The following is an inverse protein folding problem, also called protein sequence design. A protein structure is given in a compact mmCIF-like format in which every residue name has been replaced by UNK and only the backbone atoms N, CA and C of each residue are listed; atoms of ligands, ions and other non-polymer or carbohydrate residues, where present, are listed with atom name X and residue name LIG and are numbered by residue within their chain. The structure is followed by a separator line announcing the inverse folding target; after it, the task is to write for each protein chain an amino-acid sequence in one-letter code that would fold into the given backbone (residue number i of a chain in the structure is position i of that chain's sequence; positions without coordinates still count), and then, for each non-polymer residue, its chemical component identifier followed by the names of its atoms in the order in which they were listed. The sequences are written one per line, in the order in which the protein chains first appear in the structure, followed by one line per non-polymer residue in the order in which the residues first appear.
data_IF_307490258870
#
_entry.id   IF_307490258870
#
_cell.length_a   1.000
_cell.length_b   1.000
_cell.length_c   1.000
_cell.angle_alpha   90.00
_cell.angle_beta   90.00
_cell.angle_gamma   90.00
#
_symmetry.space_group_name_H-M   'P 1'
#
loop_
_entity.id
_entity.type
_entity.pdbx_description
1 polymer ?
#
# COMPACT_ATOMS: atom_id res chain seq x y z
N UNK A 1 5.39 17.51 16.84
CA UNK A 1 4.68 17.03 17.21
C UNK A 1 2.73 17.33 16.61
N UNK A 2 2.37 16.16 16.22
CA UNK A 2 1.13 17.10 15.87
C UNK A 2 0.78 17.97 16.61
N UNK A 3 -0.31 19.12 16.01
CA UNK A 3 -1.28 20.36 16.84
C UNK A 3 -2.20 19.28 17.79
N UNK A 4 -2.86 19.67 18.75
CA UNK A 4 -4.22 19.04 19.61
C UNK A 4 -5.12 19.44 19.09
N UNK A 5 -5.79 19.90 17.75
CA UNK A 5 -6.64 19.93 16.90
C UNK A 5 -6.32 18.61 16.18
N UNK A 6 -5.40 18.58 15.39
CA UNK A 6 -4.91 16.87 14.43
C UNK A 6 -5.08 15.87 15.57
N UNK A 7 -4.47 15.89 16.85
CA UNK A 7 -4.76 14.76 17.69
C UNK A 7 -5.65 14.61 18.01
N UNK A 8 -7.49 15.60 18.46
CA UNK A 8 -8.79 15.51 18.40
C UNK A 8 -8.90 14.72 17.45
N UNK A 9 -8.86 15.10 16.36
CA UNK A 9 -9.35 14.60 14.84
C UNK A 9 -9.14 12.85 15.00
N UNK A 10 -8.02 12.68 14.73
CA UNK A 10 -7.38 11.43 14.75
C UNK A 10 -8.23 10.21 15.82
N UNK A 11 -8.41 10.85 17.32
CA UNK A 11 -8.92 10.18 18.32
C UNK A 11 -10.47 10.25 18.43
N UNK A 12 -10.97 10.95 17.81
CA UNK A 12 -12.76 10.99 17.19
C UNK A 12 -12.63 10.27 15.91
N UNK A 13 -11.95 10.41 15.50
CA UNK A 13 -12.01 8.68 14.00
C UNK A 13 -11.33 7.56 14.11
N UNK A 14 -10.74 7.41 15.38
CA UNK A 14 -9.93 5.97 15.67
C UNK A 14 -11.28 5.07 15.88
N UNK A 15 -12.36 5.03 16.46
CA UNK A 15 -12.81 4.11 16.62
C UNK A 15 -13.54 3.57 15.03
N UNK A 16 -13.79 4.47 14.39
CA UNK A 16 -14.28 4.10 12.95
C UNK A 16 -12.75 3.10 12.10
N UNK A 17 -11.89 3.57 12.84
CA UNK A 17 -10.46 3.23 11.62
C UNK A 17 -10.27 1.39 12.31
N UNK A 18 -10.40 1.69 13.75
CA UNK A 18 -10.88 0.26 14.40
C UNK A 18 -11.77 -1.20 14.04
N UNK A 19 -12.94 -0.71 13.61
CA UNK A 19 -14.26 -1.02 13.02
C UNK A 19 -13.62 -1.04 11.76
N UNK A 20 -13.43 -0.43 10.87
CA UNK A 20 -13.18 -1.09 9.35
C UNK A 20 -12.06 -2.34 9.22
N UNK A 21 -10.61 -2.23 10.27
CA UNK A 21 -9.68 -2.87 10.29
C UNK A 21 -9.92 -4.15 10.76
N UNK A 22 -10.88 -3.90 11.58
CA UNK A 22 -11.11 -5.47 12.05
C UNK A 22 -12.33 -5.54 11.59
N UNK A 23 -13.41 -5.74 10.58
CA UNK A 23 -14.24 -6.25 9.93
C UNK A 23 -13.40 -6.81 8.45
N UNK A 24 -12.49 -5.66 7.37
CA UNK A 24 -11.47 -6.37 6.73
C UNK A 24 -11.02 -7.35 7.31
N UNK A 25 -10.42 -7.86 8.53
CA UNK A 25 -9.39 -8.86 8.43
C UNK A 25 -10.96 -9.69 8.84
N UNK A 26 -11.82 -10.13 9.66
CA UNK A 26 -12.43 -11.16 9.64
C UNK A 26 -12.95 -11.89 8.29
N UNK A 27 -13.65 -10.41 7.45
CA UNK A 27 -13.88 -10.98 6.15
C UNK A 27 -12.70 -12.07 5.59
N UNK A 28 -11.47 -11.55 5.46
CA UNK A 28 -10.42 -12.38 5.00
C UNK A 28 -9.75 -13.37 5.58
N UNK A 29 -10.02 -13.72 7.18
CA UNK A 29 -10.09 -14.84 7.73
C UNK A 29 -10.87 -15.45 7.60
N UNK A 30 -12.16 -15.62 7.28
CA UNK A 30 -13.45 -16.38 6.72
C UNK A 30 -13.13 -16.81 5.34
N UNK A 31 -12.29 -16.39 4.58
CA UNK A 31 -12.04 -17.06 3.13
C UNK A 31 -10.79 -17.53 3.25
N UNK A 32 -9.54 -17.39 4.15
CA UNK A 32 -8.54 -18.21 4.18
C UNK A 32 -8.62 -19.72 3.95
N UNK A 33 -8.66 -20.86 3.03
CA UNK A 33 -8.48 -21.85 3.68
C UNK A 33 -7.18 -22.18 4.70
N UNK A 34 -7.98 -23.42 5.59
CA UNK A 34 -7.33 -24.05 6.93
C UNK A 34 -6.91 -25.07 6.12
N UNK A 35 -7.17 -25.65 5.23
CA UNK A 35 -7.06 -27.55 4.61
C UNK A 35 -7.41 -27.46 2.89
N UNK A 36 -7.22 -28.71 3.09
CA UNK A 36 -7.18 -28.58 1.23
C UNK A 36 -5.80 -28.53 0.98
N UNK A 37 -5.54 -28.72 -0.32
CA UNK A 37 -4.68 -28.27 -0.94
C UNK A 37 -3.27 -27.13 -1.28
N UNK A 38 -4.09 -25.95 -0.92
CA UNK A 38 -3.13 -24.73 -0.56
C UNK A 38 -3.40 -24.43 1.08
N UNK A 39 -3.76 -24.86 2.23
CA UNK A 39 -3.73 -24.54 3.61
C UNK A 39 -2.87 -23.64 3.73
N UNK A 40 -3.32 -22.44 4.22
CA UNK A 40 -3.32 -20.78 4.54
C UNK A 40 -3.12 -19.64 3.20
N UNK A 41 -3.81 -20.13 2.26
CA UNK A 41 -4.18 -19.52 0.80
C UNK A 41 -4.95 -18.49 1.27
N UNK A 42 -5.35 -17.59 0.97
CA UNK A 42 -6.47 -16.41 0.31
C UNK A 42 -6.42 -16.38 -0.83
N UNK A 43 -7.93 -16.70 -1.08
CA UNK A 43 -8.60 -16.66 -2.79
C UNK A 43 -8.48 -15.09 -2.66
N UNK A 44 -8.41 -15.00 -4.22
CA UNK A 44 -8.70 -13.98 -4.71
C UNK A 44 -10.02 -13.05 -4.70
N UNK A 45 -11.02 -14.13 -4.19
CA UNK A 45 -12.44 -13.45 -4.60
C UNK A 45 -13.53 -14.46 -3.39
N UNK A 46 -14.16 -14.31 -3.72
CA UNK A 46 -15.40 -15.13 -2.66
C UNK A 46 -15.51 -16.04 -3.40
N UNK A 47 -15.32 -17.87 -2.94
CA UNK A 47 -15.85 -18.73 -4.00
C UNK A 47 -14.51 -19.49 -5.25
N UNK A 48 -13.69 -18.66 -4.93
CA UNK A 48 -12.14 -19.04 -5.73
C UNK A 48 -11.53 -20.09 -5.22
N UNK A 49 -11.06 -20.57 -5.90
CA UNK A 49 -10.01 -22.16 -5.32
C UNK A 49 -8.65 -21.79 -6.65
N UNK A 50 -8.28 -20.62 -5.95
CA UNK A 50 -7.08 -20.45 -7.29
C UNK A 50 -6.13 -19.90 -5.93
N UNK A 51 -5.23 -20.35 -6.04
CA UNK A 51 -4.05 -19.53 -5.40
C UNK A 51 -3.68 -18.69 -5.61
N UNK A 52 -3.25 -17.30 -4.63
CA UNK A 52 -3.52 -16.35 -4.55
C UNK A 52 -1.99 -15.37 -3.54
N UNK A 53 -1.05 -15.80 -3.93
CA UNK A 53 -0.01 -15.63 -3.69
C UNK A 53 -0.27 -13.99 -2.96
N UNK A 54 -0.70 -12.72 -3.88
CA UNK A 54 -0.39 -11.78 -3.64
C UNK A 54 -1.53 -11.41 -2.89
N UNK A 55 -2.82 -11.93 -3.42
CA UNK A 55 -4.06 -11.90 -2.11
C UNK A 55 -3.58 -12.35 -0.61
N UNK A 56 -3.11 -13.61 -0.36
CA UNK A 56 -2.31 -14.13 0.77
C UNK A 56 -1.55 -12.80 1.47
N UNK A 57 -0.51 -12.44 0.81
CA UNK A 57 0.77 -11.44 0.84
C UNK A 57 -0.69 -9.92 1.41
N UNK A 58 -1.25 -9.74 0.89
CA UNK A 58 -2.20 -8.76 1.28
C UNK A 58 -2.99 -9.00 2.49
N UNK A 59 -3.12 -10.18 2.26
CA UNK A 59 -3.86 -10.40 4.16
C UNK A 59 -3.30 -10.45 5.44
N UNK A 60 -1.89 -10.83 4.78
CA UNK A 60 -1.28 -10.69 6.17
C UNK A 60 -0.64 -8.88 6.65
N UNK A 61 -0.43 -8.21 5.82
CA UNK A 61 -0.32 -6.85 5.99
C UNK A 61 -1.55 -6.29 6.51
N UNK A 62 -3.01 -6.93 6.13
CA UNK A 62 -4.34 -6.17 6.88
C UNK A 62 -4.80 -6.81 8.14
N UNK A 63 -4.16 -7.80 8.54
CA UNK A 63 -4.67 -8.56 9.57
C UNK A 63 -3.12 -8.25 10.79
N UNK A 64 -2.45 -8.08 10.30
CA UNK A 64 -0.59 -7.38 10.95
C UNK A 64 -1.12 -5.92 11.35
N UNK A 65 -1.90 -5.32 10.23
CA UNK A 65 -2.29 -3.47 11.04
C UNK A 65 -3.52 -3.55 12.08
N UNK A 66 -4.38 -4.94 11.88
CA UNK A 66 -5.50 -4.69 12.13
C UNK A 66 -5.02 -5.06 13.75
N UNK A 67 -4.16 -6.22 14.08
CA UNK A 67 -3.57 -6.55 15.40
C UNK A 67 -3.18 -5.43 16.27
N UNK A 68 -2.42 -4.51 15.23
CA UNK A 68 -1.70 -3.30 15.91
C UNK A 68 -2.59 -2.02 16.51
N UNK A 69 -3.69 -2.16 15.59
CA UNK A 69 -4.40 -0.91 16.09
C UNK A 69 -5.39 -1.75 17.25
N UNK A 70 -5.86 -2.71 17.22
CA UNK A 70 -6.76 -3.83 17.82
C UNK A 70 -5.94 -4.29 19.45
N UNK A 71 -4.82 -3.76 19.24
CA UNK A 71 -4.32 -4.33 20.30
C UNK A 71 -3.92 -5.59 20.99
N UNK A 72 -4.69 -6.59 20.15
CA UNK A 72 -4.71 -8.37 20.52
C UNK A 72 -4.31 -8.83 19.14
N UNK A 73 -4.45 -10.09 19.61
CA UNK A 73 -3.51 -11.38 18.97
C UNK A 73 -4.34 -12.18 17.93
N UNK A 74 -5.80 -12.07 17.56
CA UNK A 74 -6.72 -12.44 17.03
C UNK A 74 -6.37 -13.27 15.85
N UNK A 75 -5.48 -12.66 15.23
CA UNK A 75 -4.95 -12.77 13.51
C UNK A 75 -4.09 -13.55 13.59
N UNK A 76 -3.04 -13.94 14.92
CA UNK A 76 -1.55 -14.84 14.82
C UNK A 76 -1.71 -16.21 13.99
N UNK A 77 -2.80 -16.92 13.92
CA UNK A 77 -2.87 -18.28 13.95
C UNK A 77 -2.98 -17.76 11.60
N UNK A 78 -4.08 -17.16 11.27
CA UNK A 78 -4.37 -16.45 9.81
C UNK A 78 -2.75 -16.22 9.45
N UNK A 79 -2.32 -15.35 9.81
CA UNK A 79 -0.94 -14.72 9.71
C UNK A 79 0.19 -16.18 9.49
N UNK A 80 -0.03 -16.84 10.76
CA UNK A 80 1.38 -17.79 10.63
C UNK A 80 0.33 -18.94 9.63
N UNK A 81 -0.29 -19.11 8.86
CA UNK A 81 -0.86 -20.00 8.02
C UNK A 81 -0.77 -19.70 7.02
N UNK A 82 -0.60 -18.11 6.79
CA UNK A 82 -0.57 -17.55 5.33
C UNK A 82 0.87 -17.71 4.95
N UNK A 83 2.00 -17.19 5.70
CA UNK A 83 2.97 -17.06 5.59
C UNK A 83 3.94 -18.36 5.72
N UNK A 84 2.70 -19.39 5.70
CA UNK A 84 3.64 -21.15 5.76
C UNK A 84 2.92 -21.37 3.76
N UNK A 85 1.84 -20.32 3.58
CA UNK A 85 1.53 -20.88 2.00
C UNK A 85 2.99 -20.15 1.24
N UNK A 86 2.90 -18.84 1.68
CA UNK A 86 3.53 -17.90 0.86
C UNK A 86 4.99 -18.68 0.75
N UNK A 87 6.00 -19.07 1.98
CA UNK A 87 6.94 -19.70 2.07
C UNK A 87 6.85 -21.35 0.86
N UNK A 88 6.02 -22.00 1.25
CA UNK A 88 6.00 -23.22 0.46
C UNK A 88 5.67 -23.09 -1.35
N UNK A 89 4.87 -21.60 -1.33
CA UNK A 89 4.94 -21.00 -2.78
C UNK A 89 5.84 -20.40 -3.77
N UNK A 90 6.85 -19.95 -2.23
CA UNK A 90 8.02 -19.07 -3.34
C UNK A 90 8.24 -19.09 -4.16
N UNK A 91 8.76 -20.46 -4.85
CA UNK A 91 9.80 -20.53 -6.36
C UNK A 91 8.88 -20.28 -7.45
N UNK A 92 7.56 -20.59 -6.87
CA UNK A 92 6.51 -20.68 -7.70
C UNK A 92 6.24 -19.10 -8.17
N UNK A 93 6.35 -18.10 -7.42
CA UNK A 93 5.63 -16.72 -8.11
C UNK A 93 7.01 -15.88 -8.04
N UNK A 94 8.18 -15.86 -7.39
CA UNK A 94 8.64 -15.19 -6.90
C UNK A 94 10.22 -15.59 -7.91
N UNK A 95 10.43 -14.92 -8.80
CA UNK A 95 11.88 -15.42 -10.24
C UNK A 95 12.91 -15.49 -9.15
N UNK A 96 14.16 -16.33 -9.29
CA UNK A 96 15.39 -15.86 -9.55
C UNK A 96 16.20 -14.41 -9.34
N UNK A 97 15.85 -14.55 -10.57
CA UNK A 97 16.07 -12.38 -10.90
C UNK A 97 14.96 -11.69 -11.51
N UNK A 98 15.27 -10.17 -11.03
CA UNK A 98 14.00 -9.84 -11.86
C UNK A 98 14.80 -8.84 -12.53
N UNK A 99 14.78 -9.03 -13.93
CA UNK A 99 15.53 -8.06 -14.93
C UNK A 99 14.51 -7.32 -15.94
N UNK A 100 15.36 -6.74 -16.60
CA UNK A 100 14.27 -5.52 -17.22
C UNK A 100 13.22 -6.20 -18.13
N UNK A 101 12.90 -7.36 -18.18
CA UNK A 101 11.61 -7.79 -19.04
C UNK A 101 11.03 -8.99 -17.89
N UNK A 102 11.60 -8.78 -17.04
CA UNK A 102 10.70 -9.44 -15.55
C UNK A 102 9.47 -8.96 -15.73
N UNK A 103 8.26 -9.99 -15.23
CA UNK A 103 6.73 -9.05 -15.35
C UNK A 103 6.70 -8.03 -14.00
N UNK A 104 6.08 -7.23 -14.05
CA UNK A 104 5.76 -6.13 -13.79
C UNK A 104 4.75 -6.97 -12.26
N UNK A 105 4.08 -8.10 -12.05
CA UNK A 105 3.48 -8.94 -11.30
C UNK A 105 4.56 -9.58 -10.16
N UNK A 106 5.66 -9.74 -10.77
CA UNK A 106 6.75 -10.28 -9.80
C UNK A 106 7.25 -9.15 -8.85
N UNK A 107 7.74 -7.68 -9.75
CA UNK A 107 8.19 -6.85 -8.59
C UNK A 107 7.05 -6.31 -8.34
N UNK A 108 5.71 -6.61 -8.06
CA UNK A 108 4.23 -6.24 -7.02
C UNK A 108 4.45 -7.22 -5.61
N UNK A 109 4.68 -8.63 -6.57
CA UNK A 109 4.75 -9.46 -5.30
C UNK A 109 5.92 -8.81 -4.39
N UNK A 110 6.63 -8.72 -4.99
CA UNK A 110 7.73 -8.44 -4.24
C UNK A 110 8.10 -7.39 -2.93
N UNK A 111 7.14 -6.47 -3.49
CA UNK A 111 6.91 -5.61 -2.97
C UNK A 111 5.97 -5.54 -1.67
N UNK A 112 4.96 -6.55 -2.21
CA UNK A 112 3.92 -7.14 -1.59
C UNK A 112 4.74 -7.66 -0.14
N UNK A 113 5.38 -9.03 -0.40
CA UNK A 113 6.47 -8.92 0.52
C UNK A 113 7.14 -8.30 1.68
N UNK A 114 7.72 -6.96 1.36
CA UNK A 114 8.19 -6.18 1.80
C UNK A 114 7.29 -5.65 2.61
N UNK A 115 5.80 -5.17 2.12
CA UNK A 115 4.99 -4.13 2.86
C UNK A 115 4.15 -5.67 4.29
N UNK A 116 4.06 -6.57 3.96
CA UNK A 116 3.29 -7.72 4.85
C UNK A 116 4.85 -7.99 6.07
N UNK A 117 5.94 -7.99 5.98
CA UNK A 117 6.85 -7.97 6.72
C UNK A 117 6.50 -6.80 7.58
N UNK A 118 6.81 -5.02 6.40
CA UNK A 118 6.65 -4.04 7.26
C UNK A 118 5.41 -3.90 8.21
N UNK A 119 4.49 -4.33 7.90
CA UNK A 119 3.00 -4.72 8.63
C UNK A 119 3.26 -5.23 9.87
N UNK A 120 3.97 -6.70 10.13
CA UNK A 120 4.04 -7.45 11.18
C UNK A 120 5.02 -6.86 12.33
N UNK A 121 5.74 -5.66 12.05
CA UNK A 121 6.45 -4.82 12.71
C UNK A 121 8.26 -5.89 13.10
N UNK A 122 9.18 -5.39 12.86
CA UNK A 122 10.79 -5.62 12.83
C UNK A 122 10.48 -6.85 13.99
N UNK A 123 9.82 -7.05 14.75
CA UNK A 123 10.24 -7.47 16.32
C UNK A 123 9.83 -9.24 16.13
N UNK A 124 8.80 -9.69 15.22
CA UNK A 124 8.39 -11.06 15.14
C UNK A 124 9.47 -11.92 14.58
N UNK A 125 10.89 -11.42 14.43
CA UNK A 125 11.87 -11.71 13.23
C UNK A 125 12.73 -13.10 13.89
N UNK A 126 12.70 -13.07 15.51
CA UNK A 126 13.66 -13.74 16.27
C UNK A 126 13.21 -15.57 15.69
N UNK A 127 12.98 -16.22 14.78
CA UNK A 127 12.14 -17.44 14.82
C UNK A 127 12.14 -18.10 13.18
N UNK A 128 12.62 -17.40 12.27
CA UNK A 128 12.51 -17.82 10.84
C UNK A 128 13.81 -17.03 10.33
N UNK A 129 14.38 -17.72 10.16
CA UNK A 129 15.52 -17.27 8.87
C UNK A 129 15.39 -17.48 7.73
N UNK A 130 14.83 -18.37 6.95
CA UNK A 130 13.96 -18.37 5.77
C UNK A 130 13.03 -17.65 5.69
N UNK A 131 12.41 -17.45 6.06
CA UNK A 131 11.72 -16.00 6.09
C UNK A 131 12.10 -14.49 5.78
N UNK A 132 13.22 -14.31 6.77
CA UNK A 132 14.33 -12.96 6.54
C UNK A 132 14.71 -13.36 5.28
N UNK A 133 15.28 -14.51 4.86
CA UNK A 133 16.17 -14.79 3.39
C UNK A 133 15.14 -14.22 2.42
N UNK A 134 14.04 -14.84 2.24
CA UNK A 134 12.83 -14.51 1.01
C UNK A 134 12.48 -12.74 1.05
N UNK A 135 12.31 -11.91 2.76
CA UNK A 135 12.25 -10.72 2.44
C UNK A 135 13.18 -9.87 2.08
N UNK A 136 14.74 -10.49 2.03
CA UNK A 136 15.73 -9.78 1.83
C UNK A 136 16.28 -10.31 0.24
N UNK A 137 15.95 -11.24 -0.44
CA UNK A 137 15.38 -11.70 -1.54
C UNK A 137 14.80 -10.83 -2.72
N UNK A 138 13.64 -10.14 -2.10
CA UNK A 138 12.41 -9.51 -2.51
C UNK A 138 12.64 -8.47 -2.64
N UNK A 139 13.60 -7.62 -1.35
CA UNK A 139 13.99 -6.38 -1.39
C UNK A 139 14.88 -6.15 -2.23
N UNK A 140 15.80 -7.58 -2.83
CA UNK A 140 17.17 -7.22 -3.78
C UNK A 140 16.14 -7.24 -4.98
N UNK A 141 15.63 -7.82 -5.49
CA UNK A 141 14.90 -7.90 -6.54
C UNK A 141 14.27 -6.70 -6.91
N UNK A 142 13.75 -6.16 -6.30
CA UNK A 142 12.52 -4.75 -6.46
C UNK A 142 13.90 -3.66 -6.77
N UNK A 143 14.63 -3.84 -5.79
CA UNK A 143 15.90 -3.00 -5.84
C UNK A 143 16.41 -2.78 -7.43
N UNK A 144 17.13 -4.49 -7.89
CA UNK A 144 17.22 -4.24 -8.99
C UNK A 144 16.18 -3.70 -10.10
N UNK A 145 15.44 -4.29 -10.11
CA UNK A 145 14.07 -3.97 -10.92
C UNK A 145 13.36 -2.26 -11.50
N UNK A 146 13.71 -1.68 -9.65
CA UNK A 146 13.76 -0.40 -9.98
C UNK A 146 14.84 0.49 -10.41
N UNK A 147 15.88 -0.28 -10.25
CA UNK A 147 17.22 0.73 -10.97
C UNK A 147 17.57 0.09 -12.61
N UNK A 148 16.85 -0.95 -13.36
CA UNK A 148 16.74 -1.16 -14.40
C UNK A 148 15.33 0.04 -15.31
N UNK A 149 14.63 0.18 -14.39
CA UNK A 149 13.60 1.26 -14.83
C UNK A 149 14.10 2.44 -15.26
N UNK A 150 14.44 2.56 -16.21
CA UNK A 150 15.16 3.69 -17.34
C UNK A 150 14.38 4.82 -17.71
N UNK A 151 13.01 4.34 -18.15
CA UNK A 151 12.19 5.38 -18.83
C UNK A 151 10.68 5.37 -18.01
N UNK A 152 10.38 6.25 -17.04
CA UNK A 152 9.09 5.84 -16.52
C UNK A 152 8.14 6.63 -17.82
N UNK A 153 8.41 7.07 -18.73
CA UNK A 153 7.11 7.81 -19.92
C UNK A 153 6.83 6.86 -21.12
N UNK A 154 7.67 5.29 -21.01
CA UNK A 154 7.02 4.56 -22.27
C UNK A 154 6.44 3.64 -21.91
N UNK A 155 6.62 2.69 -20.28
CA UNK A 155 5.88 1.94 -19.86
C UNK A 155 4.26 2.02 -19.89
N UNK A 156 3.13 1.03 -20.04
CA UNK A 156 1.76 1.17 -19.99
C UNK A 156 1.57 0.41 -18.40
N UNK A 157 2.75 1.03 -17.54
CA UNK A 157 2.70 0.22 -16.29
C UNK A 157 1.83 1.25 -15.31
N UNK A 158 1.22 -0.11 -14.22
CA UNK A 158 0.60 -0.08 -13.63
C UNK A 158 2.13 1.01 -12.10
N UNK A 159 1.72 1.99 -12.24
CA UNK A 159 2.32 3.04 -11.35
C UNK A 159 3.52 2.57 -10.11
N UNK A 160 4.97 2.65 -10.61
CA UNK A 160 6.52 2.20 -9.69
C UNK A 160 5.81 3.20 -8.64
N UNK A 161 5.69 4.41 -8.57
CA UNK A 161 5.05 5.15 -7.26
C UNK A 161 4.73 4.20 -6.05
N UNK A 162 4.29 2.71 -6.06
CA UNK A 162 4.06 1.90 -4.91
C UNK A 162 5.14 1.29 -4.46
N UNK A 163 5.98 0.68 -5.62
CA UNK A 163 7.14 -0.24 -5.80
C UNK A 163 8.69 0.58 -4.80
N UNK A 164 8.56 1.86 -4.92
CA UNK A 164 9.68 3.04 -4.66
C UNK A 164 9.18 3.21 -3.40
N UNK A 165 8.01 3.85 -3.31
CA UNK A 165 7.55 3.74 -1.58
C UNK A 165 7.88 2.32 -0.53
N UNK A 166 7.42 1.52 -1.30
CA UNK A 166 7.69 0.24 -0.48
C UNK A 166 9.14 -0.36 0.08
N UNK A 167 9.94 0.31 -1.32
CA UNK A 167 11.29 0.14 -1.06
C UNK A 167 11.86 1.20 -0.27
N UNK A 168 11.58 2.39 -0.58
CA UNK A 168 12.05 3.24 0.58
C UNK A 168 12.04 2.79 2.39
N UNK A 169 10.54 2.53 2.35
CA UNK A 169 10.36 1.97 4.03
C UNK A 169 11.06 0.89 4.01
N UNK A 170 11.10 -0.18 3.54
CA UNK A 170 11.89 -1.59 3.63
C UNK A 170 13.24 -0.79 4.08
N UNK A 171 13.86 0.10 3.07
CA UNK A 171 15.67 0.26 3.52
C UNK A 171 15.66 1.10 4.74
N UNK A 172 14.15 2.13 5.00
CA UNK A 172 14.68 2.40 6.43
C UNK A 172 14.49 1.51 7.45
N UNK A 173 13.66 0.69 8.20
CA UNK A 173 13.44 -0.73 8.69
C UNK A 173 14.52 -1.34 8.53
N UNK A 174 15.46 -1.28 7.94
CA UNK A 174 16.43 -2.51 7.60
C UNK A 174 17.56 -1.93 7.69
N UNK A 175 17.67 -0.29 7.76
CA UNK A 175 18.91 0.32 7.52
C UNK A 175 19.78 0.19 6.41
N UNK A 176 19.09 -0.22 5.27
CA UNK A 176 19.94 -0.52 3.91
C UNK A 176 20.08 1.04 3.09
N UNK A 177 21.30 1.72 3.48
CA UNK A 177 21.63 2.22 2.28
C UNK A 177 21.70 2.41 0.81
N UNK A 178 21.96 1.45 0.42
CA UNK A 178 22.11 1.18 -0.69
C UNK A 178 20.66 1.10 -1.23
N UNK A 179 19.44 0.35 -1.02
CA UNK A 179 18.13 0.54 -1.42
C UNK A 179 17.65 1.36 -1.14
N UNK A 180 17.80 2.74 -0.26
CA UNK A 180 17.86 3.44 -0.11
C UNK A 180 18.01 4.70 -1.05
N UNK A 181 19.00 4.56 -1.60
CA UNK A 181 19.98 5.23 -2.57
C UNK A 181 19.26 5.17 -4.18
N UNK A 182 18.72 3.59 -4.34
CA UNK A 182 18.36 3.31 -5.21
C UNK A 182 16.78 3.95 -5.29
N UNK A 183 16.11 3.94 -4.14
CA UNK A 183 14.68 4.37 -4.24
C UNK A 183 14.97 6.30 -4.11
N UNK A 184 15.93 6.62 -3.75
CA UNK A 184 16.08 8.41 -4.14
C UNK A 184 16.10 8.76 -5.39
N UNK A 185 17.57 8.20 -5.77
CA UNK A 185 17.83 7.98 -7.64
C UNK A 185 16.73 8.31 -8.60
N UNK A 186 15.79 6.67 -8.58
CA UNK A 186 14.37 6.92 -9.27
C UNK A 186 13.59 7.90 -9.11
N UNK A 187 13.33 8.62 -7.63
CA UNK A 187 12.82 9.94 -7.48
C UNK A 187 12.90 10.91 -7.74
N UNK A 188 14.69 11.11 -8.05
CA UNK A 188 15.41 12.26 -8.68
C UNK A 188 15.08 12.60 -10.12
N UNK A 189 15.10 11.06 -10.56
CA UNK A 189 15.61 11.40 -12.13
C UNK A 189 14.04 10.70 -12.39
N UNK A 190 12.98 10.75 -12.12
CA UNK A 190 10.93 10.09 -12.41
C UNK A 190 10.69 11.70 -12.07
N UNK A 191 11.12 12.55 -11.46
CA UNK A 191 10.64 13.89 -10.75
C UNK A 191 11.78 15.18 -11.06
N UNK A 192 12.83 15.17 -11.73
CA UNK A 192 13.66 15.98 -11.26
C UNK A 192 13.85 16.85 -10.60
N UNK A 193 14.27 15.96 -9.30
CA UNK A 193 14.19 16.50 -8.26
C UNK A 193 15.77 17.36 -7.20
N UNK A 194 15.45 18.80 -8.17
CA UNK A 194 15.79 19.72 -7.42
C UNK A 194 14.20 21.01 -6.82
N UNK A 195 13.43 20.21 -7.65
CA UNK A 195 12.69 21.16 -6.61
C UNK A 195 11.09 20.04 -6.28
N UNK A 196 10.27 20.13 -5.75
CA UNK A 196 9.25 18.98 -5.81
C UNK A 196 8.76 18.83 -7.23
N UNK A 197 8.15 17.88 -7.34
CA UNK A 197 7.50 17.45 -8.66
C UNK A 197 6.21 18.82 -9.14
N UNK A 198 6.29 18.64 -10.81
CA UNK A 198 5.23 19.28 -10.87
C UNK A 198 3.87 18.54 -10.54
N UNK A 199 3.00 19.02 -9.89
CA UNK A 199 2.06 18.17 -9.51
C UNK A 199 0.73 18.49 -10.76
N UNK A 200 0.36 17.75 -11.26
CA UNK A 200 -0.92 17.30 -12.19
C UNK A 200 -0.89 18.25 -13.19
N UNK A 201 -1.06 19.85 -13.38
CA UNK A 201 -1.38 20.60 -14.08
C UNK A 201 -0.21 20.29 -15.56
N UNK A 202 1.08 19.37 -15.60
CA UNK A 202 2.00 19.44 -16.66
C UNK A 202 2.16 17.91 -17.08
N UNK A 203 1.45 16.64 -16.92
CA UNK A 203 1.22 15.54 -17.10
C UNK A 203 0.45 15.35 -18.21
N UNK A 204 0.93 14.64 -19.26
CA UNK A 204 0.29 14.22 -20.13
C UNK A 204 -0.74 13.06 -19.91
N UNK A 205 -1.73 13.58 -19.89
CA UNK A 205 -3.47 12.62 -19.73
C UNK A 205 -2.88 11.09 -20.41
N UNK A 206 -2.27 10.35 -20.30
CA UNK A 206 -2.57 9.10 -21.37
C UNK A 206 -3.59 8.51 -21.38
N UNK A 207 -4.20 7.90 -22.47
CA UNK A 207 -5.89 7.50 -22.21
C UNK A 207 -6.16 6.05 -21.48
N UNK A 208 -6.71 6.23 -20.59
CA UNK A 208 -7.87 5.44 -20.74
C UNK A 208 -7.69 4.06 -19.41
N UNK A 209 -6.60 4.00 -18.37
CA UNK A 209 -6.93 2.85 -17.13
C UNK A 209 -6.43 3.17 -16.44
N UNK A 210 -5.53 4.31 -15.94
CA UNK A 210 -4.60 4.68 -15.08
C UNK A 210 -5.31 6.40 -14.89
N UNK A 211 -6.03 6.47 -14.50
CA UNK A 211 -6.80 7.85 -13.77
C UNK A 211 -5.48 8.82 -13.08
N UNK A 212 -4.88 9.78 -13.72
CA UNK A 212 -4.03 11.24 -13.37
C UNK A 212 -3.60 10.92 -12.04
N UNK A 213 -4.89 10.59 -11.00
CA UNK A 213 -5.06 10.92 -9.73
C UNK A 213 -4.16 9.92 -8.76
N UNK A 214 -4.68 8.19 -9.51
CA UNK A 214 -4.09 7.82 -8.75
C UNK A 214 -2.55 7.57 -9.06
N UNK A 215 -1.95 7.70 -9.92
CA UNK A 215 -0.73 8.07 -10.59
C UNK A 215 -0.27 9.21 -9.74
N UNK A 216 -1.38 10.33 -9.20
CA UNK A 216 -0.62 11.02 -8.40
C UNK A 216 -0.31 10.80 -6.83
N UNK A 217 -1.36 9.96 -6.56
CA UNK A 217 -1.45 9.89 -5.28
C UNK A 217 0.23 8.79 -5.09
N UNK A 218 0.17 7.65 -5.44
CA UNK A 218 1.61 6.95 -5.67
C UNK A 218 2.23 7.38 -6.04
N UNK A 219 2.95 8.67 -6.67
CA UNK A 219 4.05 9.80 -6.39
C UNK A 219 4.40 9.88 -5.35
N UNK A 220 3.20 10.64 -5.08
CA UNK A 220 3.19 11.47 -2.90
C UNK A 220 3.96 10.16 -2.22
N UNK A 221 3.76 9.24 -2.05
CA UNK A 221 4.23 7.84 -1.71
C UNK A 221 5.35 7.51 -1.68
N UNK A 222 5.40 7.50 -3.36
CA UNK A 222 6.68 7.53 -3.58
C UNK A 222 8.22 8.56 -2.82
N UNK A 223 7.84 9.65 -3.13
CA UNK A 223 8.38 10.37 -2.69
C UNK A 223 8.55 10.12 -0.84
N UNK A 224 7.89 10.17 0.13
CA UNK A 224 7.50 9.94 1.46
C UNK A 224 8.46 8.87 1.62
N UNK A 225 8.64 7.86 0.70
CA UNK A 225 8.83 6.17 0.68
C UNK A 225 10.33 6.70 0.51
N UNK A 226 10.90 7.42 -0.57
CA UNK A 226 12.36 7.71 -0.62
C UNK A 226 13.02 8.72 0.24
N UNK A 227 12.29 9.93 1.10
CA UNK A 227 12.55 11.00 1.39
C UNK A 227 12.46 10.63 3.26
N UNK A 228 11.68 10.04 3.87
CA UNK A 228 11.46 9.61 4.56
C UNK A 228 9.95 10.72 5.37
N UNK A 229 9.52 10.48 6.87
CA UNK A 229 8.74 11.02 7.50
C UNK A 229 9.27 12.62 7.77
N UNK A 230 10.01 13.53 6.88
CA UNK A 230 10.61 14.36 7.19
C UNK A 230 9.73 15.91 7.41
N UNK A 231 10.04 16.66 8.59
CA UNK A 231 9.46 18.09 7.89
C UNK A 231 8.91 18.89 6.83
N UNK A 232 10.13 18.50 5.45
CA UNK A 232 10.01 18.93 4.72
C UNK A 232 9.10 18.28 3.87
N UNK A 233 9.01 17.30 3.96
CA UNK A 233 8.15 16.31 3.29
C UNK A 233 6.62 16.91 3.65
N UNK A 234 6.32 17.32 4.88
CA UNK A 234 5.23 17.86 5.47
C UNK A 234 4.42 19.35 5.01
N UNK A 235 6.05 20.11 5.05
CA UNK A 235 5.97 21.27 4.07
C UNK A 235 5.42 21.38 2.66
N UNK A 236 6.14 20.78 1.52
CA UNK A 236 5.98 20.53 0.54
C UNK A 236 4.43 19.71 0.28
N UNK A 237 3.91 18.64 1.27
CA UNK A 237 2.59 18.12 1.29
C UNK A 237 1.66 19.17 1.06
N UNK A 238 1.63 20.08 2.32
CA UNK A 238 0.55 21.34 2.27
C UNK A 238 0.74 22.38 0.94
N UNK A 239 1.66 22.84 0.45
CA UNK A 239 1.81 23.30 -0.67
C UNK A 239 1.12 22.74 -1.62
N UNK A 240 2.22 21.50 -2.12
CA UNK A 240 0.77 21.19 -3.47
C UNK A 240 -0.09 20.40 -3.40
N UNK A 241 -0.06 19.51 -2.70
CA UNK A 241 -1.26 18.65 -2.40
C UNK A 241 -2.82 19.24 -2.02
N UNK A 242 -2.39 20.46 -1.43
CA UNK A 242 -3.45 20.97 -0.74
C UNK A 242 -4.29 22.56 -2.28
N UNK A 243 -3.24 22.78 -2.99
CA UNK A 243 -3.77 23.07 -4.08
C UNK A 243 -4.22 22.64 -5.54
N UNK A 244 -4.01 21.53 -4.81
CA UNK A 244 -4.11 20.39 -5.66
C UNK A 244 -5.70 19.77 -5.81
N UNK A 245 -5.98 19.82 -4.19
CA UNK A 245 -7.04 18.82 -3.48
C UNK A 245 -8.65 18.98 -4.35
N UNK A 246 -8.83 20.30 -4.99
CA UNK A 246 -10.21 20.42 -5.52
C UNK A 246 -10.50 19.81 -6.91
N UNK A 247 -9.55 19.55 -7.19
CA UNK A 247 -9.86 18.65 -8.60
C UNK A 247 -9.15 17.52 -8.38
N UNK A 248 -7.91 16.76 -7.53
CA UNK A 248 -7.52 15.72 -7.77
C UNK A 248 -7.93 14.68 -6.69
N UNK A 249 -8.80 14.87 -5.89
CA UNK A 249 -8.65 14.12 -4.69
C UNK A 249 -10.51 13.82 -4.85
N UNK A 250 -11.25 14.22 -5.84
CA UNK A 250 -12.73 13.78 -6.08
C UNK A 250 -13.02 12.38 -5.94
N UNK A 251 -14.04 12.00 -4.86
CA UNK A 251 -14.56 10.84 -5.18
C UNK A 251 -15.02 10.76 -6.67
N UNK A 252 -14.34 8.84 -6.91
CA UNK A 252 -14.48 8.31 -8.15
C UNK A 252 -16.28 7.34 -8.62
N UNK A 253 -16.83 7.21 -9.67
CA UNK A 253 -17.77 6.23 -9.83
C UNK A 253 -17.23 5.10 -9.29
N UNK A 254 -18.07 4.03 -8.90
CA UNK A 254 -18.68 3.21 -7.76
C UNK A 254 -17.14 2.00 -8.69
N UNK A 255 -17.26 1.98 -10.20
CA UNK A 255 -15.66 1.36 -10.61
C UNK A 255 -14.45 2.12 -10.62
N UNK A 256 -14.01 2.41 -9.80
CA UNK A 256 -12.79 2.77 -9.49
C UNK A 256 -12.39 3.25 -8.24
N UNK A 257 -12.30 1.96 -7.19
CA UNK A 257 -12.59 1.80 -6.17
C UNK A 257 -11.04 1.97 -5.40
N UNK A 258 -10.27 1.56 -6.38
CA UNK A 258 -8.76 1.68 -5.65
C UNK A 258 -8.11 2.48 -6.27
N UNK A 259 -8.65 3.60 -7.14
CA UNK A 259 -8.45 5.20 -6.91
C UNK A 259 -8.40 5.48 -5.64
N UNK A 260 -9.77 5.45 -5.11
CA UNK A 260 -10.55 6.26 -4.15
C UNK A 260 -9.40 6.03 -2.93
N UNK A 261 -9.40 4.75 -3.12
CA UNK A 261 -8.75 3.70 -1.68
C UNK A 261 -7.00 4.62 -1.21
N UNK A 262 -6.29 4.57 -2.78
CA UNK A 262 -5.02 5.18 -3.06
C UNK A 262 -5.12 6.53 -2.31
N UNK A 263 -5.94 7.45 -2.96
CA UNK A 263 -5.98 8.81 -3.28
C UNK A 263 -6.53 8.98 -1.10
N UNK A 264 -7.25 8.37 -0.49
CA UNK A 264 -7.51 8.72 0.73
C UNK A 264 -6.76 7.86 1.51
N UNK A 265 -5.74 7.03 1.32
CA UNK A 265 -4.17 6.23 1.77
C UNK A 265 -3.51 7.58 1.89
N UNK A 266 -3.40 8.00 0.74
CA UNK A 266 -2.29 9.71 0.49
C UNK A 266 -2.89 10.63 1.47
N UNK A 267 -3.96 10.86 1.00
CA UNK A 267 -4.81 12.35 2.35
C UNK A 267 -4.34 11.42 3.30
N UNK A 268 -4.87 10.74 4.28
CA UNK A 268 -5.14 10.10 5.89
C UNK A 268 -3.68 10.09 6.25
N UNK A 269 -2.43 9.81 5.51
CA UNK A 269 -0.69 9.89 5.93
C UNK A 269 0.01 11.23 5.94
N UNK A 270 -0.86 12.20 4.44
CA UNK A 270 -0.73 13.60 4.72
C UNK A 270 -1.25 14.27 6.08
N UNK A 271 -2.24 13.98 6.37
CA UNK A 271 -2.75 14.63 7.37
C UNK A 271 -2.21 14.03 8.46
N UNK A 272 -1.78 13.40 8.62
CA UNK A 272 -1.00 12.53 10.09
C UNK A 272 0.81 13.37 10.40
N UNK A 273 1.36 13.66 9.65
CA UNK A 273 2.38 14.15 8.80
C UNK A 273 2.30 15.89 9.04
N UNK A 274 1.44 16.36 8.15
CA UNK A 274 1.37 18.00 7.56
C UNK A 274 0.46 18.63 8.69
N UNK A 275 -0.40 17.89 9.25
CA UNK A 275 -1.20 18.62 10.66
C UNK A 275 -2.28 19.13 9.66
N UNK A 276 -2.31 19.10 8.41
CA UNK A 276 -3.34 19.77 7.74
C UNK A 276 -4.86 19.26 8.09
N UNK A 277 -5.73 20.28 8.25
CA UNK A 277 -7.12 19.65 8.70
C UNK A 277 -7.67 20.04 6.62
N UNK A 278 -7.43 20.19 6.61
CA UNK A 278 -8.01 20.17 4.50
C UNK A 278 -7.77 18.49 4.47
N UNK A 279 -6.70 18.10 4.31
CA UNK A 279 -6.32 16.96 4.45
C UNK A 279 -7.41 15.88 4.71
N UNK A 280 -7.71 16.09 5.89
CA UNK A 280 -8.46 15.19 6.85
C UNK A 280 -9.95 15.51 5.81
N UNK A 281 -10.57 16.73 5.52
CA UNK A 281 -11.89 16.97 5.49
C UNK A 281 -12.12 16.36 4.31
N UNK A 282 -11.03 16.09 2.99
CA UNK A 282 -11.03 15.40 1.76
C UNK A 282 -10.61 13.76 2.33
N UNK A 283 -9.72 13.33 3.22
CA UNK A 283 -9.81 11.91 3.56
C UNK A 283 -11.04 11.55 3.85
N UNK A 284 -11.91 12.24 4.18
CA UNK A 284 -13.19 11.63 5.08
C UNK A 284 -14.00 11.93 4.19
N UNK A 285 -13.88 12.51 3.53
CA UNK A 285 -14.91 12.48 2.10
C UNK A 285 -15.06 11.05 1.26
N UNK A 286 -13.31 10.62 1.23
CA UNK A 286 -13.59 9.24 0.13
C UNK A 286 -13.24 8.27 0.64
N UNK A 287 -13.03 8.39 2.20
CA UNK A 287 -14.08 7.39 3.15
C UNK A 287 -15.10 7.04 3.63
N UNK A 288 -15.82 7.65 3.47
CA UNK A 288 -17.44 8.07 3.64
C UNK A 288 -17.72 6.97 2.53
N UNK A 289 -17.56 7.76 1.31
CA UNK A 289 -18.15 7.18 -0.13
C UNK A 289 -17.02 5.53 -0.15
N UNK A 290 -15.71 4.82 -0.10
CA UNK A 290 -15.58 3.89 0.66
C UNK A 290 -16.64 2.85 1.45
N UNK A 291 -16.72 3.62 2.47
CA UNK A 291 -17.53 2.73 3.51
C UNK A 291 -19.10 2.29 2.91
N UNK A 292 -19.87 3.33 1.85
CA UNK A 292 -21.10 3.00 1.20
C UNK A 292 -20.56 2.07 0.36
N UNK A 293 -19.61 1.83 0.07
CA UNK A 293 -19.32 0.73 -1.03
C UNK A 293 -19.14 -0.65 -0.57
N UNK A 294 -18.56 -0.63 0.74
CA UNK A 294 -18.15 -1.79 1.47
C UNK A 294 -19.53 -2.07 1.56
N UNK A 295 -20.23 -1.49 2.64
CA UNK A 295 -21.85 -1.76 2.92
C UNK A 295 -22.72 -2.52 2.00
N UNK A 296 -22.59 -2.09 0.81
CA UNK A 296 -23.15 -2.79 -0.02
C UNK A 296 -22.66 -4.59 -0.39
N UNK A 297 -21.44 -4.12 -0.44
CA UNK A 297 -20.64 -5.62 -1.13
C UNK A 297 -20.21 -5.33 -2.29
N UNK A 298 -19.78 -3.72 -2.30
CA UNK A 298 -19.27 -3.59 -4.19
C UNK A 298 -17.55 -3.41 -3.77
N UNK A 299 -17.00 -3.07 -2.99
CA UNK A 299 -15.58 -3.94 -3.02
C UNK A 299 -15.27 -4.27 -3.58
N UNK A 300 -14.40 -3.61 -4.51
CA UNK A 300 -13.92 -4.55 -5.63
C UNK A 300 -14.44 -5.09 -7.14
N UNK A 301 -15.53 -4.19 -7.23
CA UNK A 301 -16.13 -3.84 -8.41
C UNK A 301 -15.38 -2.98 -9.66
N UNK A 302 -14.14 -2.50 -9.41
CA UNK A 302 -13.28 -2.16 -10.68
C UNK A 302 -12.70 -3.28 -11.40
N UNK A 303 -12.65 -4.40 -11.01
CA UNK A 303 -12.14 -5.53 -11.33
C UNK A 303 -13.43 -6.50 -11.94
N UNK A 304 -14.35 -5.96 -11.59
CA UNK A 304 -15.53 -7.03 -11.50
C UNK A 304 -15.93 -7.62 -10.90
N UNK A 305 -14.96 -7.65 -10.25
CA UNK A 305 -15.49 -8.90 -8.63
C UNK A 305 -15.91 -8.56 -7.05
N UNK A 306 -17.05 -8.92 -6.52
CA UNK A 306 -17.17 -8.14 -5.67
C UNK A 306 -16.50 -8.93 -4.50
N UNK A 307 -15.92 -7.81 -3.09
CA UNK A 307 -15.17 -8.42 -2.50
C UNK A 307 -14.21 -8.98 -2.50
N UNK A 308 -13.01 -8.27 -3.56
CA UNK A 308 -11.42 -8.65 -3.81
C UNK A 308 -11.18 -8.58 -2.89
N UNK A 309 -9.90 -9.61 -2.82
CA UNK A 309 -9.08 -9.09 -2.08
C UNK A 309 -7.93 -8.07 -1.62
N UNK A 310 -7.31 -7.87 -2.95
CA UNK A 310 -6.55 -6.80 -3.74
C UNK A 310 -8.01 -5.65 -2.64
N UNK A 311 -8.63 -5.71 -3.34
CA UNK A 311 -9.56 -3.77 -3.08
C UNK A 311 -9.60 -3.84 -1.64
N UNK A 312 -10.21 -5.04 -0.39
CA UNK A 312 -9.94 -5.08 0.84
C UNK A 312 -8.23 -4.38 1.38
N UNK A 313 -7.68 -4.82 0.59
CA UNK A 313 -5.88 -4.33 1.46
C UNK A 313 -5.97 -2.83 1.07
N UNK A 314 -6.68 -2.34 -0.24
CA UNK A 314 -6.52 -0.68 -0.57
C UNK A 314 -7.44 -0.13 0.12
N UNK A 315 -8.57 -0.56 0.69
CA UNK A 315 -9.70 0.08 1.73
C UNK A 315 -8.59 -0.38 3.06
N UNK A 316 -8.37 -0.79 3.58
CA UNK A 316 -7.78 -1.11 4.78
C UNK A 316 -6.14 0.09 5.03
N UNK A 317 -5.46 -0.30 3.92
CA UNK A 317 -4.45 0.69 3.73
C UNK A 317 -4.90 2.15 3.73
N UNK A 318 -5.74 2.68 3.32
CA UNK A 318 -6.43 4.05 2.77
C UNK A 318 -7.25 3.66 4.64
N UNK A 319 -7.60 2.93 5.23
CA UNK A 319 -8.13 2.80 6.67
C UNK A 319 -7.34 3.28 7.85
N UNK A 320 -6.06 3.26 7.65
CA UNK A 320 -5.07 2.97 8.39
C UNK A 320 -4.29 4.23 8.74
N UNK A 321 -4.34 4.51 7.45
CA UNK A 321 -3.02 6.21 7.17
C UNK A 321 -3.26 7.01 7.72
N UNK A 322 -4.28 7.43 8.18
CA UNK A 322 -4.76 8.38 9.01
C UNK A 322 -3.95 8.18 10.29
N UNK A 323 -3.34 7.14 10.65
CA UNK A 323 -2.49 7.02 11.64
C UNK A 323 -1.41 6.64 12.09
N UNK A 324 -1.12 7.32 10.58
CA UNK A 324 0.63 7.39 9.94
C UNK A 324 1.24 5.95 10.01
N UNK A 325 -0.06 4.42 9.94
CA UNK A 325 0.25 3.11 9.12
C UNK A 325 -0.20 3.05 8.11
N UNK A 326 0.71 2.90 6.99
CA UNK A 326 0.76 2.69 5.77
C UNK A 326 1.51 1.27 5.37
#
# INVERSE_FOLDING_TARGET
MPSAVVEEKINSYRPRVVERLASAGEMLAARQEMGGNTPGNVPPWPGSSDADFHGSLAAVWVWSRAQQVLGDDRFSLNIASAWNFIESSWAEFIPRTLGAHASDEAAYDCAMVLRAWLAGGAHSIDDESARREHVVQAARLLGAYITDLDDLTGREFKDPGFLVWTLGDYARASNDRGLGATARRFVEAAFGMKSPPPFASEMPVRDGLFDFSCTTATRVLAVIGAEGPIPFVGAWLRERVASALPQAFVPRPMDENTWNACAAATLGYAFSVATDTTFFDAYKSLMDELDLRAEVGSLGRTTGFSGETSATFYYAMATASILGKI
#
